data_IF_790239229796
#
_entry.id   IF_790239229796
#
_cell.length_a   1.000
_cell.length_b   1.000
_cell.length_c   1.000
_cell.angle_alpha   90.00
_cell.angle_beta   90.00
_cell.angle_gamma   90.00
#
_symmetry.space_group_name_H-M   'P 1'
#
loop_
_entity.id
_entity.type
_entity.pdbx_description
1 polymer ?
#
# COMPACT_ATOMS: atom_id res chain seq x y z
N UNK A 1 3.07 -6.76 1.94
CA UNK A 1 1.73 -6.74 1.04
C UNK A 1 1.36 -5.70 0.77
N UNK A 2 0.78 -5.09 -0.20
CA UNK A 2 -0.15 -3.42 -0.11
C UNK A 2 -1.20 -3.45 -0.35
N UNK A 3 -1.99 -2.57 0.70
CA UNK A 3 -3.05 -2.54 0.84
C UNK A 3 -3.62 -1.31 -0.10
N UNK A 4 -4.46 -1.47 -0.68
CA UNK A 4 -5.15 -0.52 -1.54
C UNK A 4 -6.48 -0.86 -2.23
N UNK A 5 -7.47 0.17 -2.62
CA UNK A 5 -8.56 -0.21 -3.54
C UNK A 5 -8.13 0.74 -5.08
N UNK A 6 -6.85 1.40 -5.29
CA UNK A 6 -6.34 1.61 -6.01
C UNK A 6 -6.11 0.87 -7.46
N UNK A 7 -6.41 0.14 -8.47
CA UNK A 7 -5.50 -0.35 -9.62
C UNK A 7 -4.05 0.09 -10.00
N UNK A 8 -4.03 1.58 -9.60
CA UNK A 8 -2.47 2.14 -10.39
C UNK A 8 -1.61 1.49 -9.45
N UNK A 9 -1.58 0.88 -8.12
CA UNK A 9 -0.52 -0.01 -7.78
C UNK A 9 -0.36 -1.15 -7.88
N UNK A 10 -1.12 -1.86 -9.15
CA UNK A 10 -0.71 -3.45 -9.07
C UNK A 10 0.69 -3.55 -9.69
N UNK A 11 1.55 -2.80 -10.09
CA UNK A 11 2.74 -2.94 -10.62
C UNK A 11 3.75 -2.32 -9.82
N UNK A 12 4.08 -2.85 -8.53
CA UNK A 12 4.55 -1.74 -7.48
C UNK A 12 5.85 -2.61 -7.33
N UNK A 13 5.76 -4.18 -7.64
CA UNK A 13 6.70 -5.17 -7.62
C UNK A 13 6.60 -6.00 -6.25
N UNK A 14 5.30 -5.84 -5.69
CA UNK A 14 4.50 -6.20 -4.06
C UNK A 14 3.68 -7.15 -4.84
N UNK A 15 2.79 -7.62 -3.62
CA UNK A 15 1.39 -8.29 -3.66
C UNK A 15 0.49 -7.60 -3.35
N UNK A 16 -0.42 -7.37 -4.09
CA UNK A 16 -1.39 -6.55 -4.37
C UNK A 16 -2.75 -7.46 -4.57
N UNK A 17 -3.52 -7.92 -3.42
CA UNK A 17 -4.24 -8.56 -3.51
C UNK A 17 -5.35 -7.83 -3.74
N UNK A 18 -6.75 -8.64 -4.87
CA UNK A 18 -8.12 -8.38 -4.77
C UNK A 18 -8.83 -8.13 -3.82
N UNK A 19 -9.10 -6.58 -3.53
CA UNK A 19 -9.56 -6.00 -2.29
C UNK A 19 -11.22 -5.97 -2.66
N UNK A 20 -12.34 -6.05 -1.80
CA UNK A 20 -13.08 -5.21 -1.61
C UNK A 20 -13.58 -5.10 -0.79
N UNK A 21 -14.42 -3.61 -0.55
CA UNK A 21 -14.50 -3.13 0.67
C UNK A 21 -16.32 -2.92 1.01
N UNK A 22 -16.81 -3.93 0.99
CA UNK A 22 -18.21 -3.70 1.73
C UNK A 22 -18.48 -2.54 1.95
N UNK A 23 -18.09 -2.28 3.34
CA UNK A 23 -18.04 -1.61 4.42
C UNK A 23 -17.61 0.22 4.08
N UNK A 24 -17.06 0.19 3.42
CA UNK A 24 -16.29 1.75 3.31
C UNK A 24 -15.65 1.81 3.81
N UNK A 25 -14.75 1.36 4.63
CA UNK A 25 -13.90 1.72 5.96
C UNK A 25 -12.62 0.99 5.60
N UNK A 26 -12.37 0.47 4.58
CA UNK A 26 -10.88 0.72 4.81
C UNK A 26 -9.41 1.59 4.57
N UNK A 27 -10.32 2.70 3.46
CA UNK A 27 -9.48 4.06 2.92
C UNK A 27 -9.05 5.12 4.49
N UNK A 28 -10.44 4.59 5.65
CA UNK A 28 -10.33 5.31 6.50
C UNK A 28 -9.33 4.52 7.70
N UNK A 29 -9.44 3.25 7.81
CA UNK A 29 -9.11 2.38 8.99
C UNK A 29 -7.31 2.27 8.25
N UNK A 30 -7.11 2.23 7.10
CA UNK A 30 -5.59 2.54 6.88
C UNK A 30 -4.98 3.63 7.02
N UNK A 31 -5.87 5.09 6.81
CA UNK A 31 -5.38 6.23 6.67
C UNK A 31 -4.90 6.46 4.88
N UNK A 32 -5.25 5.87 4.25
CA UNK A 32 -4.46 5.88 2.43
C UNK A 32 -5.46 6.52 1.25
N UNK A 33 -6.89 6.93 1.70
CA UNK A 33 -8.11 7.74 0.93
C UNK A 33 -7.97 6.95 -0.36
N UNK A 34 -9.12 7.26 -1.06
CA UNK A 34 -9.05 5.85 -2.14
C UNK A 34 -8.26 5.62 -3.10
N UNK A 35 -7.40 6.39 -3.50
CA UNK A 35 -5.96 6.25 -4.23
C UNK A 35 -4.39 5.98 -3.80
N UNK A 36 -4.34 6.11 -2.08
CA UNK A 36 -3.57 5.49 -1.87
C UNK A 36 -3.57 4.01 -1.52
N UNK A 37 -2.21 3.72 -0.57
CA UNK A 37 -2.29 2.85 -0.51
C UNK A 37 -1.08 2.41 0.83
N UNK A 38 -0.95 1.38 1.36
CA UNK A 38 -0.29 1.21 2.84
C UNK A 38 0.19 -0.52 2.80
N UNK A 39 1.36 -0.07 2.88
CA UNK A 39 2.91 -1.35 3.06
C UNK A 39 2.64 -2.05 4.10
N UNK A 40 1.69 -3.55 4.47
CA UNK A 40 1.95 -3.92 5.50
C UNK A 40 2.78 -5.49 5.52
N UNK A 41 3.55 -5.60 6.54
CA UNK A 41 4.76 -6.26 6.49
C UNK A 41 4.08 -7.83 6.75
N UNK A 42 5.10 -8.79 6.98
CA UNK A 42 4.61 -10.29 7.01
C UNK A 42 3.89 -10.27 8.55
N UNK A 43 4.25 -9.85 9.51
CA UNK A 43 4.23 -9.60 11.10
C UNK A 43 2.93 -8.69 11.12
N UNK A 44 1.65 -8.60 10.12
CA UNK A 44 0.59 -7.58 10.17
C UNK A 44 1.18 -5.94 10.74
N UNK A 45 2.13 -5.50 10.44
CA UNK A 45 2.95 -4.33 10.76
C UNK A 45 2.48 -2.96 9.56
N UNK A 46 2.26 -1.97 9.69
CA UNK A 46 2.05 -1.12 8.55
C UNK A 46 3.16 -0.15 8.85
N UNK A 47 4.41 -1.16 7.13
CA UNK A 47 5.44 0.04 7.36
C UNK A 47 5.76 1.09 6.68
N UNK A 48 4.86 1.51 5.94
CA UNK A 48 4.51 2.94 5.76
C UNK A 48 2.91 2.75 5.27
N UNK A 49 2.52 3.98 4.41
CA UNK A 49 1.28 4.28 4.22
C UNK A 49 1.58 5.96 2.80
N UNK A 50 0.71 6.17 2.13
CA UNK A 50 0.26 7.11 1.19
C UNK A 50 -0.94 7.40 1.25
N UNK A 51 -1.70 8.72 1.10
CA UNK A 51 -2.98 8.84 1.60
C UNK A 51 -3.71 9.46 0.20
N UNK A 52 -2.56 9.31 -0.89
CA UNK A 52 -2.90 9.50 -1.96
C UNK A 52 -1.94 8.37 -3.36
N UNK A 53 -2.26 8.81 -4.31
CA UNK A 53 -1.88 8.32 -5.27
C UNK A 53 -0.32 9.07 -5.68
N UNK A 54 0.85 8.52 -5.53
CA UNK A 54 2.19 9.00 -5.76
C UNK A 54 2.57 9.46 -7.11
N UNK A 55 3.62 10.35 -7.65
CA UNK A 55 3.99 10.14 -8.65
C UNK A 55 4.65 9.07 -9.69
N UNK A 56 5.39 8.21 -8.85
CA UNK A 56 5.78 7.14 -9.34
C UNK A 56 5.74 5.85 -7.85
N UNK A 57 4.45 5.38 -7.94
CA UNK A 57 4.36 4.12 -6.79
C UNK A 57 5.07 3.10 -6.68
N UNK A 58 5.29 2.41 -8.51
CA UNK A 58 6.54 1.72 -7.98
C UNK A 58 8.21 2.00 -7.57
N UNK A 59 8.69 2.77 -7.96
CA UNK A 59 9.67 3.60 -7.35
C UNK A 59 9.12 3.57 -5.53
N UNK A 60 8.29 4.33 -5.54
CA UNK A 60 8.09 5.18 -3.67
C UNK A 60 7.86 3.09 -2.76
N UNK A 61 7.37 2.46 -3.44
CA UNK A 61 7.34 1.33 -2.78
C UNK A 61 8.96 0.90 -2.75
N UNK A 62 9.34 0.77 -4.15
CA UNK A 62 10.96 -0.09 -3.51
C UNK A 62 11.77 0.79 -2.87
N UNK A 63 11.79 2.04 -3.02
CA UNK A 63 12.12 2.57 -1.73
C UNK A 63 11.84 1.96 -0.10
N UNK A 64 10.83 2.29 0.36
CA UNK A 64 10.13 1.70 1.36
C UNK A 64 11.01 0.44 1.73
N UNK A 65 10.17 -0.53 1.09
CA UNK A 65 11.13 -2.05 0.82
C UNK A 65 12.70 -2.12 0.71
N UNK A 66 13.60 -1.19 0.86
CA UNK A 66 14.97 -1.11 1.16
C UNK A 66 15.39 -0.63 2.10
N UNK A 67 14.29 0.20 2.80
CA UNK A 67 14.77 0.34 4.28
C UNK A 67 14.17 -0.66 5.39
N UNK A 68 12.98 -1.49 4.66
CA UNK A 68 12.74 -2.06 5.63
C UNK A 68 13.26 -3.61 5.64
N UNK A 69 13.58 -4.38 4.49
CA UNK A 69 14.18 -5.21 4.33
C UNK A 69 15.65 -5.65 4.30
N UNK A 70 16.68 -4.24 4.78
CA UNK A 70 17.75 -4.50 5.49
C UNK A 70 17.94 -4.89 6.76
N UNK A 71 18.16 -5.57 6.99
CA UNK A 71 20.07 -5.92 7.31
C UNK A 71 21.11 -5.22 7.76
#
# INVERSE_FOLDING_TARGET
>A
MLVTLDPAWKDCGVEVPALTDPTGQLAAKYGIGERGASLVRPDGVVAWRSPDLVLDPAASVRQVLDVVLDR
#
